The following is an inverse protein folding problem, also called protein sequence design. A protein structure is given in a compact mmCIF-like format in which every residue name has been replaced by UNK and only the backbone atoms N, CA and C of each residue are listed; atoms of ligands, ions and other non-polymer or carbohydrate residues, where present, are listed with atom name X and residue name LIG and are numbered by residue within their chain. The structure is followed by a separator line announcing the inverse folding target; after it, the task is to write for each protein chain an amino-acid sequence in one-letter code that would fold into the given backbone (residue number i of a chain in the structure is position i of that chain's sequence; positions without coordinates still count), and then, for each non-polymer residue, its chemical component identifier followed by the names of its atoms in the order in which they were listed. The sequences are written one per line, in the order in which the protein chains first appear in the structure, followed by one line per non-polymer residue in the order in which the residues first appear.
data_IF_332920603270
#
_entry.id   IF_332920603270
#
_cell.length_a   1.000
_cell.length_b   1.000
_cell.length_c   1.000
_cell.angle_alpha   90.00
_cell.angle_beta   90.00
_cell.angle_gamma   90.00
#
_symmetry.space_group_name_H-M   'P 1'
#
loop_
_entity.id
_entity.type
_entity.pdbx_description
1 polymer ?
#
# COMPACT_ATOMS: atom_id res chain seq x y z
N UNK A 1 4.91 6.27 -61.05
CA UNK A 1 3.40 5.83 -60.36
C UNK A 1 3.74 5.95 -58.68
N UNK A 2 4.05 7.49 -57.79
CA UNK A 2 4.34 7.12 -56.55
C UNK A 2 3.32 6.93 -55.60
N UNK A 3 3.72 6.44 -55.04
CA UNK A 3 2.63 5.78 -53.77
C UNK A 3 2.81 7.06 -52.65
N UNK A 4 2.00 7.73 -52.37
CA UNK A 4 2.46 9.02 -50.84
C UNK A 4 1.48 8.09 -50.04
N UNK A 5 2.28 7.89 -49.13
CA UNK A 5 2.23 7.19 -47.93
C UNK A 5 1.35 8.56 -46.81
N UNK A 6 0.07 8.32 -46.35
CA UNK A 6 -0.21 9.40 -45.72
C UNK A 6 0.03 9.00 -44.08
N UNK A 7 0.67 9.94 -43.42
CA UNK A 7 1.67 10.08 -42.43
C UNK A 7 0.59 11.05 -41.52
N UNK A 8 -0.87 10.86 -41.21
CA UNK A 8 -1.57 11.63 -40.28
C UNK A 8 -2.82 10.73 -40.04
N UNK A 9 -1.94 10.01 -38.81
CA UNK A 9 -3.49 9.47 -38.81
C UNK A 9 -3.05 8.49 -37.12
N UNK A 10 -1.95 9.05 -36.68
CA UNK A 10 -1.39 8.19 -35.71
C UNK A 10 -1.28 8.45 -34.10
N UNK A 11 -1.62 10.19 -33.76
CA UNK A 11 -1.74 10.24 -32.14
C UNK A 11 -2.98 9.81 -31.54
N UNK A 12 -4.19 10.04 -32.41
CA UNK A 12 -5.74 9.83 -32.01
C UNK A 12 -5.78 8.87 -31.71
N UNK A 13 -6.03 7.91 -32.61
CA UNK A 13 -6.24 6.47 -32.37
C UNK A 13 -5.30 5.97 -30.90
N UNK A 14 -4.03 6.33 -30.85
CA UNK A 14 -3.24 5.76 -29.91
C UNK A 14 -3.41 5.94 -28.06
N UNK A 15 -4.29 7.80 -27.91
CA UNK A 15 -4.72 8.18 -26.95
C UNK A 15 -6.10 7.48 -27.04
N UNK A 16 -6.91 7.28 -27.95
CA UNK A 16 -7.99 6.57 -28.07
C UNK A 16 -8.00 5.25 -27.24
N UNK A 17 -6.56 4.05 -27.93
CA UNK A 17 -6.65 2.65 -27.28
C UNK A 17 -5.98 2.92 -26.26
N UNK A 18 -5.41 3.81 -25.34
CA UNK A 18 -4.80 3.80 -24.11
C UNK A 18 -6.17 4.52 -23.22
N UNK A 19 -6.83 5.32 -23.76
CA UNK A 19 -8.32 5.68 -22.64
C UNK A 19 -9.36 4.35 -22.76
N UNK A 20 -9.33 3.84 -23.86
CA UNK A 20 -10.29 2.57 -23.87
C UNK A 20 -9.19 1.53 -22.94
N UNK A 21 -8.32 1.31 -22.87
CA UNK A 21 -7.61 0.41 -22.11
C UNK A 21 -7.60 0.65 -20.97
N UNK A 22 -7.30 1.93 -20.47
CA UNK A 22 -7.59 2.61 -18.96
C UNK A 22 -9.29 2.21 -18.65
N UNK A 23 -10.18 2.29 -19.36
CA UNK A 23 -11.85 1.91 -19.04
C UNK A 23 -12.05 0.67 -19.05
N UNK A 24 -11.17 -0.18 -19.75
CA UNK A 24 -11.83 -1.57 -19.76
C UNK A 24 -11.04 -2.53 -18.27
N UNK A 25 -10.11 -1.72 -17.97
CA UNK A 25 -8.94 -2.60 -17.11
C UNK A 25 -9.33 -1.53 -15.45
N UNK A 26 -10.35 -1.82 -14.88
CA UNK A 26 -10.35 -1.04 -13.38
C UNK A 26 -10.16 -1.74 -12.31
N UNK A 27 -9.14 -2.86 -12.51
CA UNK A 27 -8.51 -3.50 -11.37
C UNK A 27 -7.79 -2.73 -10.79
N UNK A 28 -7.98 -2.34 -9.35
CA UNK A 28 -6.98 -2.17 -8.02
C UNK A 28 -6.46 -3.91 -7.47
N UNK A 29 -4.90 -3.34 -7.15
CA UNK A 29 -4.57 -4.37 -6.34
C UNK A 29 -4.27 -3.74 -5.18
N UNK A 30 -4.44 -3.97 -4.24
CA UNK A 30 -4.44 -3.35 -2.55
C UNK A 30 -3.07 -4.73 -1.60
N UNK A 31 -1.81 -4.32 -1.54
CA UNK A 31 -0.71 -4.70 -0.94
C UNK A 31 -0.76 -3.97 0.69
N UNK A 32 -0.90 -4.63 1.71
CA UNK A 32 -0.79 -3.78 2.88
C UNK A 32 0.41 -4.96 3.15
N UNK A 33 0.86 -4.41 3.98
CA UNK A 33 2.41 -4.63 4.78
C UNK A 33 1.81 -4.33 6.27
N UNK A 34 1.90 -5.17 7.05
CA UNK A 34 1.39 -5.26 8.91
C UNK A 34 2.41 -5.45 9.40
N UNK A 35 2.70 -4.60 9.94
CA UNK A 35 3.70 -5.44 11.34
C UNK A 35 2.50 -5.79 12.46
N UNK A 36 3.39 -7.47 12.89
CA UNK A 36 3.22 -7.71 14.31
C UNK A 36 4.32 -7.86 15.17
N UNK A 37 5.74 -7.00 15.12
CA UNK A 37 6.11 -7.41 16.24
C UNK A 37 5.65 -6.91 17.42
N UNK A 38 6.74 -6.98 17.99
CA UNK A 38 6.15 -7.13 19.98
C UNK A 38 6.16 -5.47 20.21
N UNK A 39 6.53 -4.47 19.83
CA UNK A 39 6.10 -3.08 19.71
C UNK A 39 4.42 -2.94 19.28
N UNK A 40 3.98 -4.07 18.82
CA UNK A 40 2.51 -3.88 18.04
C UNK A 40 1.83 -4.08 19.31
N UNK A 41 1.96 -4.91 20.60
CA UNK A 41 1.71 -5.43 21.84
C UNK A 41 0.35 -3.92 22.46
N UNK A 42 -0.72 -4.79 22.41
CA UNK A 42 -1.87 -3.70 23.05
C UNK A 42 -2.51 -3.38 21.66
N UNK A 43 -2.27 -2.91 20.30
CA UNK A 43 -2.68 -2.65 19.02
C UNK A 43 -3.46 -4.01 17.97
N UNK A 44 -2.96 -4.70 18.66
CA UNK A 44 -4.22 -6.21 18.38
C UNK A 44 -5.51 -6.08 17.71
N UNK A 45 -6.26 -5.42 18.90
CA UNK A 45 -7.93 -5.37 18.79
C UNK A 45 -7.97 -4.04 17.65
N UNK A 46 -7.33 -3.15 17.67
CA UNK A 46 -7.30 -1.73 17.27
C UNK A 46 -7.11 -1.87 15.26
N UNK A 47 -5.95 -3.02 15.52
CA UNK A 47 -5.41 -3.28 14.24
C UNK A 47 -6.09 -4.26 13.36
N UNK A 48 -6.67 -4.99 13.84
CA UNK A 48 -7.84 -6.22 13.23
C UNK A 48 -9.05 -5.67 12.92
N UNK A 49 -9.44 -4.64 14.10
CA UNK A 49 -10.79 -3.64 13.60
C UNK A 49 -10.64 -2.77 12.94
N UNK A 50 -9.43 -2.29 12.56
CA UNK A 50 -9.32 -0.96 11.81
C UNK A 50 -9.54 -2.05 9.85
N UNK A 51 -8.74 -2.93 10.05
CA UNK A 51 -8.25 -3.33 9.06
C UNK A 51 -9.70 -3.99 8.34
N UNK A 52 -10.50 -4.74 9.23
CA UNK A 52 -11.41 -5.39 8.84
C UNK A 52 -12.63 -4.34 8.55
N UNK A 53 -12.71 -3.63 8.72
CA UNK A 53 -13.62 -2.19 8.90
C UNK A 53 -13.49 -1.33 7.39
N UNK A 54 -11.89 -1.30 7.26
CA UNK A 54 -11.54 -0.80 5.98
C UNK A 54 -12.27 -1.81 4.90
N UNK A 55 -11.63 -3.13 5.20
CA UNK A 55 -11.90 -3.99 3.47
C UNK A 55 -13.63 -3.91 3.83
N UNK A 56 -14.58 -4.08 4.75
CA UNK A 56 -15.96 -3.86 4.61
C UNK A 56 -16.29 -2.50 3.92
N UNK A 57 -15.84 -1.31 4.26
CA UNK A 57 -16.08 0.12 3.46
C UNK A 57 -15.37 -0.26 1.84
N UNK A 58 -14.16 -1.11 1.70
CA UNK A 58 -13.90 -0.87 0.09
C UNK A 58 -15.11 -2.14 -0.54
N UNK A 59 -15.59 -2.89 0.00
CA UNK A 59 -16.68 -3.88 -0.62
C UNK A 59 -17.76 -2.95 -1.04
N UNK A 60 -17.92 -2.09 -0.72
CA UNK A 60 -19.35 -1.25 -1.14
C UNK A 60 -18.58 -0.13 -2.26
N UNK A 61 -17.62 -0.34 -2.88
CA UNK A 61 -17.01 0.83 -3.65
C UNK A 61 -16.85 0.22 -5.04
N UNK A 62 -17.25 0.26 -5.98
CA UNK A 62 -16.61 0.10 -7.51
C UNK A 62 -16.20 -0.21 -7.80
N UNK A 63 -15.45 -1.59 -9.07
CA UNK A 63 -14.10 -1.61 -9.61
C UNK A 63 -13.65 -3.33 -9.14
N UNK A 64 -13.66 -4.09 -10.06
CA UNK A 64 -12.57 -4.99 -8.84
C UNK A 64 -11.65 -4.99 -8.61
N UNK A 65 -10.86 -5.53 -7.06
CA UNK A 65 -10.28 -5.35 -6.29
C UNK A 65 -9.38 -6.61 -5.73
N UNK A 66 -8.29 -6.33 -5.92
CA UNK A 66 -7.15 -8.38 -5.37
C UNK A 66 -6.46 -7.65 -3.62
N UNK A 67 -6.58 -8.27 -3.11
CA UNK A 67 -5.96 -7.74 -1.75
C UNK A 67 -4.76 -8.86 -1.35
N UNK A 68 -3.85 -8.30 -1.34
CA UNK A 68 -2.39 -8.95 -0.82
C UNK A 68 -2.68 -8.73 0.90
N UNK A 69 -1.96 -9.30 1.83
CA UNK A 69 -1.60 -9.22 2.91
C UNK A 69 -0.38 -9.98 3.27
N UNK A 70 0.50 -9.20 4.07
CA UNK A 70 1.92 -9.78 4.39
C UNK A 70 1.77 -9.46 5.87
N UNK A 71 1.87 -10.01 7.22
CA UNK A 71 2.27 -10.11 8.10
C UNK A 71 3.55 -10.27 8.11
N UNK A 72 4.01 -9.55 9.03
CA UNK A 72 6.21 -9.67 9.57
C UNK A 72 5.70 -9.36 10.97
N UNK A 73 6.85 -9.97 11.55
CA UNK A 73 7.81 -10.00 12.67
C UNK A 73 9.47 -10.45 12.30
N UNK A 74 10.04 -11.21 12.88
CA UNK A 74 10.61 -11.92 12.27
C UNK A 74 11.14 -12.40 10.55
N UNK A 75 10.08 -12.54 10.30
CA UNK A 75 9.86 -13.01 9.15
C UNK A 75 8.39 -12.68 8.83
N UNK A 76 8.31 -12.51 7.35
CA UNK A 76 7.15 -12.54 6.40
C UNK A 76 6.04 -13.45 6.67
N UNK A 77 4.61 -13.53 6.97
CA UNK A 77 3.39 -14.48 6.39
C UNK A 77 2.65 -13.94 5.19
N UNK A 78 2.15 -14.81 4.65
CA UNK A 78 1.33 -14.18 3.08
C UNK A 78 -0.11 -14.03 3.89
N UNK A 79 -0.82 -13.76 4.57
CA UNK A 79 -2.02 -13.90 4.69
C UNK A 79 -3.17 -14.08 3.38
N UNK A 80 -3.21 -13.04 2.94
CA UNK A 80 -3.88 -13.10 1.40
C UNK A 80 -2.79 -13.04 0.34
N UNK A 81 -3.01 -13.65 -0.57
CA UNK A 81 -2.59 -13.77 -2.18
C UNK A 81 -2.84 -13.41 -2.58
N UNK A 82 -3.18 -12.26 -3.46
CA UNK A 82 -4.05 -11.88 -4.49
C UNK A 82 -5.76 -12.28 -4.61
N UNK A 83 -6.12 -11.87 -3.21
CA UNK A 83 -7.46 -12.62 -2.51
C UNK A 83 -8.80 -11.10 -3.62
N UNK A 84 -9.72 -12.12 -4.01
CA UNK A 84 -10.66 -11.16 -4.32
C UNK A 84 -11.32 -10.19 -3.08
N UNK A 85 -11.58 -8.60 -3.13
CA UNK A 85 -11.96 -8.32 -1.46
C UNK A 85 -13.03 -9.06 -1.62
N UNK A 86 -14.11 -9.53 -2.35
CA UNK A 86 -15.36 -9.93 -1.42
C UNK A 86 -15.09 -10.79 -1.13
N UNK A 87 -13.55 -12.28 -0.73
CA UNK A 87 -13.75 -13.28 -0.84
C UNK A 87 -12.40 -12.68 0.80
N UNK A 88 -12.49 -11.76 0.91
CA UNK A 88 -11.80 -11.54 1.98
C UNK A 88 -12.39 -11.90 3.33
N UNK A 89 -11.66 -12.99 4.29
CA UNK A 89 -12.23 -13.07 5.27
C UNK A 89 -11.79 -12.55 6.27
N UNK A 90 -12.69 -11.63 7.69
CA UNK A 90 -12.13 -11.42 8.82
C UNK A 90 -11.24 -11.60 9.10
N UNK A 91 -10.18 -10.87 9.22
CA UNK A 91 -8.65 -11.15 9.85
C UNK A 91 -9.29 -11.18 11.47
N UNK A 92 -8.71 -12.46 12.44
CA UNK A 92 -9.20 -12.41 13.82
C UNK A 92 -7.99 -12.39 14.42
N UNK A 93 -8.01 -12.32 16.13
CA UNK A 93 -6.59 -12.86 16.72
C UNK A 93 -5.66 -14.41 16.42
N UNK A 94 -6.83 -15.25 15.75
CA UNK A 94 -6.09 -16.35 15.33
C UNK A 94 -4.64 -15.87 14.11
N UNK A 95 -5.28 -15.32 13.29
CA UNK A 95 -4.27 -14.61 12.34
C UNK A 95 -3.30 -13.61 12.59
N UNK A 96 -3.36 -12.50 13.69
CA UNK A 96 -2.62 -11.73 13.66
C UNK A 96 -2.71 -11.65 15.42
N UNK A 97 -1.49 -12.28 15.42
CA UNK A 97 -0.68 -12.50 16.44
C UNK A 97 0.71 -11.89 16.88
N UNK A 98 0.83 -10.88 17.74
CA UNK A 98 1.73 -9.92 17.85
C UNK A 98 3.22 -11.14 18.90
N UNK A 99 4.22 -10.78 17.96
CA UNK A 99 5.36 -11.59 18.42
C UNK A 99 7.00 -11.06 17.92
N UNK A 100 8.00 -11.39 18.38
CA UNK A 100 9.49 -11.22 17.46
C UNK A 100 10.20 -9.40 17.64
N UNK A 101 10.47 -9.65 16.35
CA UNK A 101 11.40 -8.33 16.17
C UNK A 101 10.62 -8.09 14.74
N UNK A 102 11.58 -7.00 14.01
CA UNK A 102 10.95 -6.25 12.86
C UNK A 102 11.79 -6.08 11.14
N UNK A 103 11.21 -7.13 11.00
CA UNK A 103 11.89 -7.60 9.45
C UNK A 103 11.49 -6.87 8.71
N UNK A 104 10.88 -5.44 8.55
CA UNK A 104 10.04 -4.18 7.75
C UNK A 104 10.97 -4.44 6.22
N UNK A 105 12.56 -4.66 6.04
CA UNK A 105 12.98 -3.91 4.84
C UNK A 105 12.67 -5.28 4.01
N UNK A 106 12.31 -6.93 4.31
CA UNK A 106 12.73 -7.74 4.03
C UNK A 106 11.13 -8.51 4.09
N UNK A 107 10.33 -7.56 4.49
CA UNK A 107 8.49 -7.48 4.19
C UNK A 107 8.57 -7.18 2.67
N UNK A 108 8.85 -5.76 2.77
CA UNK A 108 9.01 -4.61 1.44
C UNK A 108 9.32 -5.15 0.29
N UNK A 109 10.46 -5.72 0.68
CA UNK A 109 11.58 -6.56 -0.42
C UNK A 109 10.78 -7.99 -1.28
N UNK A 110 10.13 -8.31 -0.02
CA UNK A 110 9.49 -9.52 -1.14
C UNK A 110 8.24 -9.25 -1.47
N UNK A 111 7.19 -8.76 -0.51
CA UNK A 111 6.05 -8.52 -1.29
C UNK A 111 6.26 -7.79 -2.78
N UNK A 112 7.01 -6.46 -2.86
CA UNK A 112 7.40 -5.94 -4.22
C UNK A 112 8.20 -6.66 -4.97
N UNK A 113 8.98 -8.11 -4.68
CA UNK A 113 9.13 -8.69 -5.60
C UNK A 113 7.97 -10.12 -6.26
N UNK A 114 7.32 -10.61 -5.14
CA UNK A 114 6.03 -11.38 -5.68
C UNK A 114 5.27 -10.21 -6.42
N UNK A 115 4.82 -9.78 -5.89
CA UNK A 115 3.42 -9.03 -7.01
C UNK A 115 4.48 -8.32 -8.32
N UNK A 116 5.68 -8.25 -8.30
CA UNK A 116 6.26 -7.61 -9.50
C UNK A 116 6.53 -8.73 -10.91
N UNK A 117 6.74 -9.61 -9.59
CA UNK A 117 6.72 -11.24 -10.99
C UNK A 117 5.41 -12.03 -11.27
N UNK A 118 4.22 -11.55 -10.62
CA UNK A 118 2.72 -11.69 -10.81
C UNK A 118 2.86 -10.97 -12.08
N UNK A 119 2.62 -9.73 -12.13
CA UNK A 119 2.14 -8.51 -13.00
C UNK A 119 3.26 -8.98 -14.16
N UNK A 120 4.36 -9.32 -14.11
CA UNK A 120 5.19 -8.81 -15.19
C UNK A 120 5.13 -10.48 -16.28
N UNK A 121 4.17 -11.55 -15.40
CA UNK A 121 3.80 -12.75 -16.31
C UNK A 121 2.33 -13.14 -16.61
N UNK A 122 1.54 -12.14 -15.95
CA UNK A 122 0.21 -12.09 -16.18
C UNK A 122 -0.23 -11.54 -17.61
N UNK A 123 -1.34 -12.02 -18.03
CA UNK A 123 -2.08 -11.39 -19.59
C UNK A 123 -2.26 -9.79 -19.10
N UNK A 124 -2.21 -8.76 -20.50
CA UNK A 124 -1.58 -7.65 -20.38
C UNK A 124 -3.41 -7.23 -19.48
N UNK A 125 -4.19 -7.54 -20.17
CA UNK A 125 -5.52 -7.23 -19.43
C UNK A 125 -5.90 -7.68 -17.46
N UNK A 126 -5.17 -8.13 -17.36
CA UNK A 126 -5.14 -9.17 -16.28
C UNK A 126 -4.32 -7.82 -15.00
N UNK A 127 -3.07 -7.35 -15.52
CA UNK A 127 -2.52 -6.72 -15.12
C UNK A 127 -3.37 -5.52 -13.99
N UNK A 128 -3.34 -4.70 -13.12
CA UNK A 128 -3.95 -3.69 -12.38
C UNK A 128 -3.85 -2.71 -13.00
N UNK A 129 -4.66 -1.81 -13.16
CA UNK A 129 -4.07 -0.41 -13.93
C UNK A 129 -3.65 0.24 -12.34
N UNK A 130 -4.33 -0.32 -11.27
CA UNK A 130 -4.04 0.52 -9.92
C UNK A 130 -2.96 -0.28 -9.12
N UNK A 131 -1.72 -0.30 -8.90
CA UNK A 131 -1.60 -1.00 -7.47
C UNK A 131 -0.85 -0.15 -6.35
N UNK A 132 -1.69 -0.40 -5.15
CA UNK A 132 -0.92 0.84 -3.87
C UNK A 132 -0.72 -0.52 -2.57
N UNK A 133 0.92 0.11 -2.47
CA UNK A 133 0.99 -0.50 -0.69
C UNK A 133 1.02 0.14 0.41
N UNK A 134 0.01 -0.42 1.25
CA UNK A 134 0.17 0.18 2.46
C UNK A 134 1.36 -0.38 3.54
N UNK A 135 2.23 0.36 4.12
CA UNK A 135 2.80 -0.05 4.77
C UNK A 135 2.81 0.49 6.38
N UNK A 136 2.31 -0.23 7.34
CA UNK A 136 2.32 -0.01 8.66
C UNK A 136 3.25 -0.53 9.83
N UNK A 137 4.15 0.24 10.79
CA UNK A 137 4.76 0.05 11.03
C UNK A 137 4.87 0.87 12.54
N UNK A 138 5.31 0.35 14.02
CA UNK A 138 5.19 1.21 15.14
C UNK A 138 6.69 0.44 15.52
N UNK A 139 7.80 0.12 15.08
CA UNK A 139 9.07 -0.18 15.42
C UNK A 139 10.37 -0.24 14.21
N UNK A 140 11.28 0.35 14.58
CA UNK A 140 12.42 0.48 13.71
C UNK A 140 12.65 -1.03 13.16
N UNK A 141 13.18 -0.97 11.91
CA UNK A 141 14.08 -1.99 11.27
C UNK A 141 14.95 -2.55 12.47
N UNK A 142 15.11 -3.69 12.17
CA UNK A 142 16.19 -4.19 13.35
C UNK A 142 16.31 -6.20 12.64
N UNK A 143 15.51 -6.29 12.10
CA UNK A 143 16.12 -8.30 11.82
C UNK A 143 15.65 -8.56 10.44
N UNK A 144 15.87 -7.44 9.19
CA UNK A 144 16.22 -8.05 8.11
C UNK A 144 17.41 -8.38 7.68
N UNK A 145 17.61 -9.61 7.11
CA UNK A 145 18.31 -10.56 6.28
C UNK A 145 18.48 -10.39 5.05
N UNK A 146 17.80 -10.38 4.08
CA UNK A 146 17.41 -10.80 2.88
C UNK A 146 17.89 -9.66 1.82
N UNK A 147 17.09 -8.23 2.40
CA UNK A 147 17.59 -7.06 1.69
C UNK A 147 17.90 -5.88 2.24
N UNK A 148 18.64 -4.64 1.53
CA UNK A 148 19.21 -3.84 2.14
C UNK A 148 17.83 -2.57 1.70
N UNK A 149 18.21 -1.72 2.77
CA UNK A 149 17.18 -0.46 2.38
C UNK A 149 17.84 0.05 0.98
N UNK A 150 18.83 0.00 0.60
CA UNK A 150 19.22 0.85 -1.03
C UNK A 150 18.46 0.10 -1.73
N UNK A 151 18.71 -1.56 -2.00
CA UNK A 151 17.85 -2.59 -2.68
C UNK A 151 16.45 -1.99 -3.32
N UNK A 152 15.95 -2.19 -1.64
CA UNK A 152 14.05 -1.77 -1.35
C UNK A 152 13.99 -0.48 -2.38
N UNK A 153 14.95 0.51 -1.90
CA UNK A 153 14.68 1.97 -2.49
C UNK A 153 14.87 1.75 -3.97
N UNK A 154 15.56 1.15 -4.76
CA UNK A 154 15.48 1.37 -5.94
C UNK A 154 14.57 0.23 -6.40
N UNK A 155 14.27 -0.85 -5.77
CA UNK A 155 12.59 -1.37 -6.19
C UNK A 155 11.61 -0.04 -6.28
N UNK A 156 11.66 -0.17 -5.26
CA UNK A 156 10.39 1.35 -4.77
C UNK A 156 10.08 2.17 -6.01
N UNK A 157 11.22 3.09 -6.59
CA UNK A 157 11.42 4.12 -7.38
C UNK A 157 10.83 3.64 -8.83
N UNK A 158 11.55 2.15 -8.72
CA UNK A 158 11.33 1.47 -10.32
C UNK A 158 9.93 1.55 -10.57
N UNK A 159 9.41 0.78 -9.63
CA UNK A 159 7.72 0.43 -9.38
C UNK A 159 7.15 1.85 -9.39
N UNK A 160 7.01 3.10 -8.82
CA UNK A 160 6.69 4.32 -9.04
C UNK A 160 7.06 4.56 -10.48
N UNK A 161 8.41 5.12 -11.02
CA UNK A 161 8.78 5.71 -12.26
C UNK A 161 8.10 4.72 -13.47
N UNK A 162 7.83 3.00 -13.88
CA UNK A 162 7.79 2.86 -14.60
C UNK A 162 6.01 2.08 -15.10
N UNK A 163 5.74 1.84 -13.68
CA UNK A 163 4.29 1.39 -13.38
C UNK A 163 3.16 2.25 -12.59
N UNK A 164 3.54 3.24 -12.15
CA UNK A 164 2.78 4.27 -11.72
C UNK A 164 2.52 3.36 -10.05
N UNK A 165 2.99 2.23 -9.57
CA UNK A 165 2.97 2.04 -8.23
C UNK A 165 2.86 3.21 -7.34
N UNK A 166 1.92 2.90 -6.25
CA UNK A 166 1.42 3.73 -5.20
C UNK A 166 2.04 3.19 -3.43
N UNK A 167 2.70 4.04 -3.06
CA UNK A 167 3.21 3.56 -2.02
C UNK A 167 3.13 4.56 -0.25
N UNK A 168 2.28 3.84 0.51
CA UNK A 168 1.83 4.84 1.86
C UNK A 168 2.83 4.08 2.97
N UNK A 169 3.52 5.00 3.76
CA UNK A 169 4.19 4.50 4.80
C UNK A 169 3.75 5.57 5.99
N UNK A 170 3.10 4.22 7.23
CA UNK A 170 2.41 5.14 8.27
C UNK A 170 3.32 4.34 9.09
N UNK A 171 4.17 5.36 10.10
CA UNK A 171 4.72 5.00 11.28
C UNK A 171 4.06 5.39 12.36
N UNK A 172 4.04 4.54 13.51
CA UNK A 172 4.47 5.30 14.83
C UNK A 172 5.48 5.04 16.03
N UNK A 173 5.87 5.78 16.34
CA UNK A 173 6.91 5.84 17.26
C UNK A 173 8.57 5.62 16.88
N UNK A 174 8.77 6.20 15.37
CA UNK A 174 9.62 6.38 14.43
C UNK A 174 9.46 7.95 14.48
N UNK A 175 10.46 7.93 13.29
CA UNK A 175 10.15 9.28 12.18
C UNK A 175 10.01 8.69 10.75
N UNK A 176 8.31 8.41 10.56
CA UNK A 176 7.67 7.50 9.92
C UNK A 176 8.37 8.56 8.15
N UNK A 177 8.62 10.07 8.66
CA UNK A 177 8.74 10.61 7.02
C UNK A 177 10.11 10.49 6.81
N UNK A 178 11.32 10.32 7.67
CA UNK A 178 12.38 10.15 7.37
C UNK A 178 13.17 8.57 7.09
N UNK A 179 12.09 8.22 7.52
CA UNK A 179 12.39 6.27 7.43
C UNK A 179 11.51 5.76 5.99
N UNK A 180 10.72 6.17 5.26
CA UNK A 180 10.30 6.34 4.11
C UNK A 180 11.06 6.64 2.98
N UNK A 181 11.63 7.67 3.41
CA UNK A 181 12.73 8.72 2.73
C UNK A 181 13.93 7.52 2.25
N UNK A 182 14.27 7.04 3.08
CA UNK A 182 15.03 5.85 3.36
C UNK A 182 15.28 4.63 2.12
N UNK A 183 13.81 4.38 1.80
CA UNK A 183 13.17 3.24 1.25
C UNK A 183 12.43 3.93 -0.19
N UNK A 184 13.10 5.29 -0.66
CA UNK A 184 12.13 5.64 -1.26
C UNK A 184 10.78 6.42 -1.91
N UNK A 185 10.23 6.54 -0.60
CA UNK A 185 8.71 7.00 -0.63
C UNK A 185 9.19 8.81 -0.73
N UNK A 186 8.27 9.35 -0.94
CA UNK A 186 7.94 10.69 -0.82
C UNK A 186 7.47 11.16 0.40
N UNK A 187 7.73 12.15 0.61
CA UNK A 187 7.21 12.60 2.06
C UNK A 187 6.04 12.76 2.44
N UNK A 188 5.10 13.23 1.07
CA UNK A 188 3.37 13.24 1.24
C UNK A 188 3.24 12.05 0.84
N UNK A 189 3.13 10.96 1.03
CA UNK A 189 3.38 9.43 1.51
C UNK A 189 3.57 8.50 2.43
N UNK A 190 4.05 9.80 3.26
CA UNK A 190 4.24 9.20 4.68
C UNK A 190 3.75 9.89 5.93
N UNK A 191 4.14 9.83 7.21
CA UNK A 191 2.59 9.51 8.45
C UNK A 191 3.03 9.17 9.52
N UNK A 192 3.47 10.43 10.29
CA UNK A 192 3.20 9.50 11.69
C UNK A 192 1.83 9.56 12.38
N UNK A 193 1.38 8.57 12.88
CA UNK A 193 0.27 8.01 13.96
C UNK A 193 0.49 8.12 15.50
N UNK A 194 -0.83 8.29 16.07
CA UNK A 194 -0.54 8.15 17.65
C UNK A 194 -1.09 6.73 17.64
N UNK A 195 -0.55 5.38 18.40
CA UNK A 195 -0.15 4.34 18.23
C UNK A 195 -1.14 3.87 19.77
N UNK A 196 -2.75 4.43 19.43
CA UNK A 196 -3.52 3.84 20.23
C UNK A 196 -5.26 3.59 19.47
N UNK A 197 -6.13 3.58 20.23
CA UNK A 197 -7.27 2.78 19.39
C UNK A 197 -7.72 4.08 18.66
N UNK A 198 -7.54 5.60 19.19
CA UNK A 198 -8.11 6.94 18.46
C UNK A 198 -7.33 6.81 17.01
N UNK A 199 -5.94 6.77 17.09
CA UNK A 199 -5.36 7.17 16.32
C UNK A 199 -5.18 5.76 15.26
N UNK A 200 -5.13 4.61 15.34
CA UNK A 200 -5.54 3.70 14.20
C UNK A 200 -6.80 3.67 13.60
N UNK A 201 -7.88 4.53 14.40
CA UNK A 201 -9.12 4.84 13.94
C UNK A 201 -9.44 5.26 12.54
N UNK A 202 -8.55 6.34 13.25
CA UNK A 202 -8.20 7.71 11.75
C UNK A 202 -7.54 7.41 11.32
N UNK A 203 -6.49 6.72 11.44
CA UNK A 203 -5.35 5.67 10.47
C UNK A 203 -6.72 5.38 9.60
N UNK A 204 -6.95 4.12 9.31
CA UNK A 204 -7.61 3.53 8.59
C UNK A 204 -9.18 4.08 8.04
N UNK A 205 -9.59 4.99 8.47
CA UNK A 205 -10.27 5.90 8.32
C UNK A 205 -9.59 6.66 6.44
N UNK A 206 -8.75 7.18 7.07
CA UNK A 206 -7.83 7.99 5.82
C UNK A 206 -7.22 7.76 5.11
N UNK A 207 -6.79 6.33 5.35
CA UNK A 207 -6.43 5.46 4.10
C UNK A 207 -7.28 4.59 3.38
N UNK A 208 -8.62 4.45 4.05
CA UNK A 208 -9.60 3.94 3.38
C UNK A 208 -10.03 5.16 2.26
N UNK A 209 -10.18 6.19 2.25
CA UNK A 209 -10.57 6.97 1.75
C UNK A 209 -9.12 7.52 0.47
N UNK A 210 -7.72 7.12 0.87
CA UNK A 210 -7.29 7.08 -0.14
C UNK A 210 -7.00 5.93 -0.77
N UNK A 211 -8.18 4.89 -0.54
CA UNK A 211 -7.92 3.75 -1.51
C UNK A 211 -9.06 3.88 -2.16
N UNK A 212 -10.21 4.68 -2.10
CA UNK A 212 -11.19 4.95 -2.58
C UNK A 212 -11.41 6.17 -3.75
N UNK A 213 -10.03 7.03 -3.54
CA UNK A 213 -9.54 7.53 -4.63
C UNK A 213 -8.76 7.25 -5.77
N UNK A 214 -7.53 6.46 -5.42
CA UNK A 214 -6.71 5.41 -6.45
C UNK A 214 -7.80 4.42 -7.70
N UNK A 215 -8.98 3.65 -6.60
CA UNK A 215 -9.73 2.99 -7.22
C UNK A 215 -10.94 3.76 -7.97
N UNK A 216 -10.85 4.84 -7.94
CA UNK A 216 -11.67 5.66 -8.81
C UNK A 216 -10.85 6.32 -10.05
N UNK A 217 -9.48 5.74 -9.86
CA UNK A 217 -8.55 6.15 -10.92
C UNK A 217 -8.39 7.98 -10.85
N UNK A 218 -8.58 8.46 -9.44
CA UNK A 218 -8.03 9.82 -9.10
C UNK A 218 -6.62 10.08 -8.65
N UNK A 219 -5.84 11.07 -8.57
CA UNK A 219 -4.48 11.19 -8.17
C UNK A 219 -4.89 10.71 -6.85
N UNK A 220 -4.29 10.35 -5.65
CA UNK A 220 -3.65 10.82 -4.23
C UNK A 220 -3.53 11.51 -4.56
N UNK A 221 -4.36 12.81 -3.53
CA UNK A 221 -3.77 13.99 -3.02
C UNK A 221 -2.60 13.43 -1.79
N UNK A 222 -1.66 14.85 -1.54
CA UNK A 222 -0.94 15.04 -0.73
C UNK A 222 -1.92 15.45 0.71
N UNK A 223 -3.28 15.71 0.67
CA UNK A 223 -3.84 15.93 1.87
C UNK A 223 -4.30 14.84 2.79
N UNK A 224 -4.06 13.39 2.13
CA UNK A 224 -4.73 11.90 2.39
C UNK A 224 -4.66 11.77 4.01
N UNK A 225 -3.30 12.69 4.07
CA UNK A 225 -2.78 12.26 5.70
C UNK A 225 -3.56 12.87 6.91
N UNK A 226 -4.39 14.51 6.11
CA UNK A 226 -4.25 15.46 7.14
C UNK A 226 -5.16 15.60 8.42
N UNK A 227 -6.09 14.57 8.41
CA UNK A 227 -6.76 14.15 9.56
C UNK A 227 -5.56 13.34 10.83
N UNK A 228 -4.41 12.31 9.85
CA UNK A 228 -3.83 11.77 10.63
C UNK A 228 -2.77 12.73 11.75
N UNK A 229 -2.06 13.77 10.92
CA UNK A 229 -1.32 14.64 11.00
C UNK A 229 -1.90 15.63 11.99
N UNK A 230 -3.28 16.47 12.01
CA UNK A 230 -3.99 16.89 13.02
C UNK A 230 -4.18 16.30 14.34
N UNK A 231 -4.29 14.94 14.05
CA UNK A 231 -4.31 14.07 15.61
C UNK A 231 -2.97 14.05 15.60
N UNK A 232 -1.91 13.77 15.27
CA UNK A 232 -0.84 13.47 16.07
C UNK A 232 -0.19 14.62 16.49
N UNK A 233 -0.79 15.72 15.86
CA UNK A 233 0.18 17.17 16.44
C UNK A 233 -0.89 17.74 17.61
N UNK A 234 -1.91 17.57 17.80
CA UNK A 234 -2.83 17.65 18.96
C UNK A 234 -2.60 16.62 20.24
N UNK A 235 -2.21 15.55 19.73
CA UNK A 235 -1.74 14.69 21.01
C UNK A 235 -0.76 14.04 21.34
N UNK A 236 0.19 14.01 20.32
CA UNK A 236 1.53 13.45 20.36
C UNK A 236 2.22 14.34 20.96
N UNK A 237 2.21 15.87 21.35
CA UNK A 237 2.64 16.71 22.11
C UNK A 237 2.63 16.70 23.65
N UNK A 238 1.34 15.50 24.43
CA UNK A 238 1.41 15.61 25.70
C UNK A 238 2.07 14.08 25.85
N UNK A 239 3.06 13.67 25.62
CA UNK A 239 3.88 12.29 25.79
C UNK A 239 5.47 12.90 26.17
N UNK A 240 5.22 14.01 26.45
CA UNK A 240 6.89 14.45 27.56
C UNK A 240 6.66 14.41 28.74
#
# INVERSE_FOLDING_TARGET
MVVRFRKDLRPHYFLEEIEMKEKMNNITELVFILDRSGSMSGLEADTIGGFNSMIEKQRKEDGECYVSTVLFDNYSEVLHDRVKLSEIKPMTHEEYTVRGCTALIDAIGGAIHHIGNIHKYARPEDVPAHTMFIITTDGQENASHRYTSERVKHMIERQKARYGWEFLFIGANIDAVETAAQYGIDRDRAVNYNADGQGTQILYESVSKAVCNVRASAPLSADWSEDINADYQKRGKKSK
#
